data_IF_022669487674
#
_entry.id   IF_022669487674
#
_cell.length_a   1.000
_cell.length_b   1.000
_cell.length_c   1.000
_cell.angle_alpha   90.00
_cell.angle_beta   90.00
_cell.angle_gamma   90.00
#
_symmetry.space_group_name_H-M   'P 1'
#
loop_
_entity.id
_entity.type
_entity.pdbx_description
1 polymer ?
#
# COMPACT_ATOMS: atom_id res chain seq x y z
N UNK A 1 -6.86 -1.95 14.94
CA UNK A 1 -5.72 -3.29 14.69
C UNK A 1 -5.37 -3.17 13.74
N UNK A 2 -3.85 -3.11 13.78
CA UNK A 2 -3.24 -2.73 12.88
C UNK A 2 -3.30 -4.14 11.91
N UNK A 3 -3.72 -4.40 10.86
CA UNK A 3 -4.46 -5.64 10.08
C UNK A 3 -2.97 -6.23 9.85
N UNK A 4 -2.91 -7.68 9.67
CA UNK A 4 -2.35 -8.70 9.37
C UNK A 4 -1.49 -8.61 7.92
N UNK A 5 -0.44 -7.75 7.74
CA UNK A 5 0.42 -7.68 6.51
C UNK A 5 -0.08 -8.50 5.29
N UNK A 6 -0.72 -9.72 5.01
CA UNK A 6 -1.44 -10.74 3.82
C UNK A 6 -2.54 -10.07 3.31
N UNK A 7 -3.60 -9.49 4.21
CA UNK A 7 -4.90 -9.26 4.12
C UNK A 7 -5.72 -7.81 3.74
N UNK A 8 -4.41 -6.84 3.59
CA UNK A 8 -5.13 -5.44 3.36
C UNK A 8 -4.56 -5.19 1.79
N UNK A 9 -5.75 -4.51 1.16
CA UNK A 9 -5.44 -3.95 -0.11
C UNK A 9 -5.34 -2.66 0.08
N UNK A 10 -3.94 -2.38 -0.90
CA UNK A 10 -3.75 -0.72 -0.95
C UNK A 10 -5.15 0.26 -0.74
N UNK A 11 -6.45 0.06 -1.34
CA UNK A 11 -7.36 1.01 -1.10
C UNK A 11 -7.79 0.83 0.83
N UNK A 12 -7.86 -0.06 1.21
CA UNK A 12 -7.36 -0.22 2.78
C UNK A 12 -6.79 0.56 3.17
N UNK A 13 -5.25 -0.03 2.89
CA UNK A 13 -4.17 1.29 3.51
C UNK A 13 -4.61 3.08 2.73
N UNK A 14 -5.29 3.32 1.93
CA UNK A 14 -5.42 4.67 1.69
C UNK A 14 -7.11 4.99 2.73
N UNK A 15 -7.35 4.19 3.59
CA UNK A 15 -8.73 4.55 3.84
C UNK A 15 -8.29 4.44 5.33
N UNK A 16 -6.74 3.69 5.89
CA UNK A 16 -6.63 3.99 7.36
C UNK A 16 -5.61 4.99 7.61
N UNK A 17 -5.21 5.63 6.59
CA UNK A 17 -3.96 6.69 6.19
C UNK A 17 -4.78 7.87 6.27
N UNK A 18 -6.41 7.88 5.93
CA UNK A 18 -7.30 8.89 6.19
C UNK A 18 -8.52 9.36 7.50
N UNK A 19 -8.12 8.11 8.34
CA UNK A 19 -8.61 8.23 9.17
C UNK A 19 -7.89 8.54 10.46
N UNK A 20 -6.12 8.21 10.06
CA UNK A 20 -5.20 8.44 10.64
C UNK A 20 -5.11 10.73 10.70
N UNK A 21 -5.14 10.68 9.33
CA UNK A 21 -4.99 11.84 8.98
C UNK A 21 -6.15 12.94 9.48
N UNK A 22 -7.17 12.27 9.69
CA UNK A 22 -8.47 12.83 10.28
C UNK A 22 -8.09 13.57 11.79
N UNK A 23 -7.66 12.50 12.38
CA UNK A 23 -7.73 12.83 13.64
C UNK A 23 -6.30 13.56 13.95
N UNK A 24 -5.18 13.41 13.33
CA UNK A 24 -4.33 14.34 13.40
C UNK A 24 -4.49 15.89 12.70
N UNK A 25 -4.69 15.46 12.29
CA UNK A 25 -5.73 17.54 11.85
C UNK A 25 -5.91 18.12 13.21
N UNK A 26 -7.07 17.29 13.23
CA UNK A 26 -8.30 18.05 14.49
C UNK A 26 -7.13 18.09 15.50
N UNK A 27 -6.20 17.04 15.99
CA UNK A 27 -5.33 17.39 17.18
C UNK A 27 -4.46 18.41 16.93
N UNK A 28 -4.03 18.61 15.89
CA UNK A 28 -2.79 19.97 15.65
C UNK A 28 -3.50 21.01 15.44
N UNK A 29 -4.88 20.63 14.23
CA UNK A 29 -5.10 22.24 14.20
C UNK A 29 -5.81 23.13 15.61
N UNK A 30 -6.53 22.30 16.44
CA UNK A 30 -6.62 22.84 17.56
C UNK A 30 -5.35 23.29 18.71
N UNK A 31 -4.70 22.43 18.66
CA UNK A 31 -2.81 22.62 19.12
C UNK A 31 -2.83 23.76 19.09
N UNK A 32 -2.39 23.95 17.75
CA UNK A 32 -1.34 24.84 17.17
C UNK A 32 -2.42 26.46 16.78
N UNK A 33 -3.77 26.55 16.50
CA UNK A 33 -4.96 27.09 16.07
C UNK A 33 -4.53 27.74 14.45
N UNK A 34 -3.97 26.58 14.09
CA UNK A 34 -3.75 26.96 12.52
C UNK A 34 -4.00 25.45 11.72
N UNK A 35 -4.16 25.80 10.67
CA UNK A 35 -4.01 24.57 9.40
C UNK A 35 -2.53 24.15 9.16
N UNK A 36 -2.82 22.79 10.10
CA UNK A 36 -1.07 21.79 9.95
C UNK A 36 -0.82 21.36 8.59
N UNK A 37 0.56 21.24 8.75
CA UNK A 37 1.60 20.79 7.27
C UNK A 37 1.83 19.21 7.46
N UNK A 38 1.56 18.31 6.98
CA UNK A 38 2.50 17.14 7.56
C UNK A 38 3.57 16.60 6.14
N UNK A 39 4.71 15.77 6.69
CA UNK A 39 5.37 14.81 5.45
C UNK A 39 4.89 13.66 6.19
N UNK A 40 4.47 13.31 4.67
CA UNK A 40 4.54 11.87 4.79
C UNK A 40 6.11 11.03 4.23
N UNK A 41 6.40 9.80 4.99
CA UNK A 41 7.42 9.28 4.87
C UNK A 41 7.06 7.85 4.10
N UNK A 42 7.56 7.63 2.80
CA UNK A 42 7.19 6.07 2.65
C UNK A 42 8.72 5.40 2.70
N UNK A 43 8.50 3.81 3.21
CA UNK A 43 9.98 2.74 2.98
C UNK A 43 9.18 1.85 2.44
N UNK A 44 9.81 1.39 1.43
CA UNK A 44 9.95 -0.14 0.82
C UNK A 44 8.85 -0.02 0.19
N UNK A 45 7.88 -0.85 0.01
CA UNK A 45 6.43 -1.11 -0.08
C UNK A 45 5.59 0.13 0.29
N UNK A 46 6.05 0.82 1.04
CA UNK A 46 5.24 1.42 1.59
C UNK A 46 6.09 3.43 1.10
N UNK A 47 6.09 3.08 0.07
CA UNK A 47 6.44 3.91 -1.06
C UNK A 47 5.25 4.02 -2.07
N UNK A 48 4.85 2.65 -2.02
CA UNK A 48 3.17 2.80 -3.07
C UNK A 48 2.21 3.17 -2.23
N UNK A 49 2.10 2.87 -1.08
CA UNK A 49 0.93 3.34 -0.24
C UNK A 49 1.12 4.92 -0.40
N UNK A 50 2.19 5.70 0.01
CA UNK A 50 2.24 6.80 -0.14
C UNK A 50 1.74 7.49 -1.22
N UNK A 51 2.63 6.53 -2.53
CA UNK A 51 1.54 7.51 -3.75
C UNK A 51 0.38 7.30 -3.80
N UNK A 52 0.19 6.05 -3.53
CA UNK A 52 -1.77 5.95 -3.85
C UNK A 52 -2.12 7.08 -2.73
N UNK A 53 -1.83 7.01 -1.77
CA UNK A 53 -2.74 7.90 -0.68
C UNK A 53 -2.89 9.68 -1.39
N UNK A 54 -1.43 9.97 -1.59
CA UNK A 54 -1.26 11.19 -2.41
C UNK A 54 -2.36 11.47 -3.65
N UNK A 55 -2.59 10.33 -4.22
CA UNK A 55 -3.41 9.91 -5.68
C UNK A 55 -4.92 9.95 -5.14
N UNK A 56 -5.45 9.46 -4.08
CA UNK A 56 -7.22 9.69 -3.76
C UNK A 56 -7.51 9.57 -2.44
N UNK A 57 -6.47 9.95 -1.60
CA UNK A 57 -6.84 9.91 0.00
C UNK A 57 -6.82 11.83 -0.02
N UNK A 58 -8.11 11.18 0.73
CA UNK A 58 -9.21 12.92 1.25
C UNK A 58 -8.43 14.36 1.64
N UNK A 59 -7.84 13.46 2.83
CA UNK A 59 -6.46 14.71 3.16
C UNK A 59 -5.23 14.72 2.86
N UNK A 60 -5.20 14.14 1.31
CA UNK A 60 -3.65 14.77 0.91
C UNK A 60 -3.06 16.03 0.60
N UNK A 61 -4.28 16.73 0.39
CA UNK A 61 -3.65 17.87 0.27
C UNK A 61 -3.30 19.05 1.66
N UNK A 62 -3.22 18.05 2.68
CA UNK A 62 -2.57 18.54 4.07
C UNK A 62 -0.82 17.98 3.78
N UNK A 63 -0.82 17.29 3.62
CA UNK A 63 0.85 16.91 2.79
C UNK A 63 1.31 17.58 2.10
N UNK A 64 2.54 18.49 2.82
CA UNK A 64 3.58 19.83 2.08
C UNK A 64 4.61 18.98 1.22
N UNK A 65 4.87 18.00 1.84
CA UNK A 65 6.27 16.73 0.76
C UNK A 65 6.08 15.26 1.48
N UNK A 66 6.64 14.97 0.74
CA UNK A 66 6.99 13.40 0.91
C UNK A 66 8.25 12.75 0.51
N UNK A 67 9.06 12.16 1.42
CA UNK A 67 10.15 11.49 1.41
C UNK A 67 9.59 9.50 1.10
N UNK A 68 10.25 9.16 -0.20
CA UNK A 68 10.05 8.08 -0.34
C UNK A 68 11.48 7.09 -0.33
N UNK A 69 11.61 6.57 0.88
CA UNK A 69 13.01 5.56 1.18
C UNK A 69 13.23 3.82 0.68
N UNK A 70 14.40 3.82 -0.43
CA UNK A 70 14.07 2.26 -0.58
C UNK A 70 12.97 2.56 -1.51
N UNK A 71 12.46 2.95 -2.69
CA UNK A 71 11.40 2.76 -3.03
C UNK A 71 11.91 1.50 -3.85
N UNK A 72 10.95 0.36 -4.15
CA UNK A 72 10.72 -0.49 -4.84
C UNK A 72 10.00 -0.21 -5.87
N UNK A 73 10.84 -0.11 -7.19
CA UNK A 73 10.13 0.22 -7.74
C UNK A 73 9.79 -0.82 -8.84
N UNK A 74 7.98 -1.66 -8.85
CA UNK A 74 7.26 -2.74 -9.06
C UNK A 74 8.13 -2.95 -10.82
N UNK A 75 8.69 -1.83 -11.35
CA UNK A 75 8.72 -1.78 -12.87
C UNK A 75 10.32 -3.06 -12.89
N UNK A 76 11.05 -2.47 -12.30
CA UNK A 76 12.35 -3.20 -11.82
C UNK A 76 12.29 -4.89 -11.60
N UNK A 77 10.75 -5.20 -10.94
CA UNK A 77 10.34 -5.91 -10.45
C UNK A 77 9.83 -7.15 -11.25
N UNK A 78 9.02 -6.68 -12.10
CA UNK A 78 8.26 -7.53 -13.02
C UNK A 78 9.36 -7.68 -14.59
N UNK A 79 10.66 -7.51 -14.67
CA UNK A 79 11.45 -7.90 -15.29
C UNK A 79 12.04 -8.83 -15.17
N UNK A 80 11.71 -10.07 -13.50
CA UNK A 80 12.09 -11.20 -13.56
C UNK A 80 11.34 -12.25 -14.18
N UNK A 81 11.58 -13.45 -14.77
CA UNK A 81 10.43 -14.45 -15.24
C UNK A 81 9.77 -14.77 -14.29
N UNK A 82 10.21 -14.89 -13.27
CA UNK A 82 9.65 -15.20 -11.70
C UNK A 82 7.90 -14.48 -11.44
N UNK A 83 8.38 -13.30 -11.39
CA UNK A 83 7.47 -12.41 -11.24
C UNK A 83 6.15 -12.52 -12.07
N UNK A 84 6.66 -12.57 -13.24
CA UNK A 84 5.54 -13.02 -14.35
C UNK A 84 4.36 -14.49 -14.25
N UNK A 85 5.21 -15.09 -13.93
CA UNK A 85 4.65 -16.59 -13.66
C UNK A 85 4.14 -16.43 -12.38
N UNK A 86 4.31 -15.88 -11.26
CA UNK A 86 3.67 -16.11 -9.92
C UNK A 86 2.11 -14.59 -10.08
N UNK A 87 2.42 -13.76 -10.69
CA UNK A 87 1.53 -12.99 -11.23
C UNK A 87 -0.04 -13.55 -11.83
N UNK A 88 0.50 -14.01 -12.98
CA UNK A 88 -0.55 -15.13 -13.63
C UNK A 88 -1.20 -15.89 -12.82
N UNK A 89 -0.25 -16.68 -11.95
CA UNK A 89 -0.87 -17.60 -10.90
C UNK A 89 -1.99 -16.94 -9.68
N UNK A 90 -1.96 -15.72 -9.10
CA UNK A 90 -2.45 -14.94 -8.46
C UNK A 90 -3.90 -14.82 -9.15
N UNK A 91 -3.98 -13.93 -10.61
CA UNK A 91 -4.73 -13.77 -11.02
C UNK A 91 -6.04 -14.88 -11.38
N UNK A 92 -5.01 -16.07 -11.83
CA UNK A 92 -5.98 -17.80 -11.71
C UNK A 92 -6.60 -17.72 -10.60
N UNK A 93 -6.01 -17.65 -9.32
CA UNK A 93 -6.86 -18.10 -8.31
C UNK A 93 -7.83 -17.20 -7.78
N UNK A 94 -7.64 -15.37 -7.62
CA UNK A 94 -8.47 -14.69 -8.01
C UNK A 94 -9.81 -15.32 -8.77
N UNK A 95 -9.79 -15.49 -9.93
CA UNK A 95 -10.74 -15.99 -10.94
C UNK A 95 -11.26 -16.88 -10.03
N UNK A 96 -10.62 -17.83 -9.46
CA UNK A 96 -10.94 -19.29 -9.01
C UNK A 96 -11.89 -19.22 -7.34
N UNK A 97 -11.87 -17.79 -7.16
CA UNK A 97 -12.96 -17.41 -5.79
C UNK A 97 -11.78 -17.48 -4.70
N UNK A 98 -10.43 -17.97 -4.70
CA UNK A 98 -9.52 -17.92 -3.87
C UNK A 98 -8.63 -16.73 -3.52
N UNK A 99 -9.04 -15.58 -4.05
CA UNK A 99 -8.25 -14.23 -3.51
C UNK A 99 -7.78 -14.08 -2.45
N UNK A 100 -8.30 -14.68 -1.27
CA UNK A 100 -8.03 -14.24 -0.13
C UNK A 100 -7.07 -15.74 0.21
N UNK A 101 -6.58 -16.35 -0.27
CA UNK A 101 -5.96 -18.04 0.00
C UNK A 101 -4.52 -17.73 -0.30
N UNK A 102 -3.58 -18.20 0.89
CA UNK A 102 -2.19 -17.36 0.30
C UNK A 102 -1.66 -18.08 -0.94
N UNK A 103 -0.66 -17.74 -1.24
CA UNK A 103 0.19 -18.28 -2.48
C UNK A 103 1.40 -18.97 -1.62
N UNK A 104 2.07 -20.15 -2.58
CA UNK A 104 3.02 -20.73 -2.57
C UNK A 104 3.80 -19.90 -2.21
N UNK A 105 4.96 -20.60 -1.06
CA UNK A 105 5.89 -19.52 -0.45
C UNK A 105 7.47 -19.32 -1.57
N UNK A 106 7.14 -20.04 -2.11
CA UNK A 106 8.17 -19.42 -3.64
C UNK A 106 7.95 -18.09 -4.51
N UNK A 107 6.61 -17.71 -4.41
CA UNK A 107 6.11 -16.24 -4.75
C UNK A 107 6.87 -15.48 -4.26
N UNK A 108 6.68 -15.19 -2.73
CA UNK A 108 6.92 -14.21 -1.83
C UNK A 108 7.82 -14.34 -0.14
N UNK A 109 9.12 -13.77 -0.51
CA UNK A 109 9.50 -14.00 1.06
C UNK A 109 8.72 -14.10 2.17
N UNK A 110 7.66 -13.41 2.28
CA UNK A 110 7.07 -13.37 3.40
C UNK A 110 5.35 -13.79 2.82
N UNK A 111 4.48 -14.52 3.63
CA UNK A 111 3.46 -14.87 3.56
C UNK A 111 2.50 -14.25 2.67
N UNK A 112 2.31 -14.09 1.55
CA UNK A 112 0.87 -13.36 0.79
C UNK A 112 -0.36 -13.88 0.37
N UNK A 113 -1.54 -13.28 0.09
CA UNK A 113 -2.47 -13.75 -0.31
C UNK A 113 -2.64 -13.19 -1.85
N UNK A 114 -3.20 -14.07 -2.27
CA UNK A 114 -3.37 -13.79 -4.22
C UNK A 114 -3.64 -12.50 -4.67
N UNK A 115 -4.48 -12.21 -3.64
CA UNK A 115 -5.15 -10.66 -4.00
C UNK A 115 -4.17 -9.75 -3.78
N UNK A 116 -3.28 -9.47 -2.93
CA UNK A 116 -2.35 -8.82 -2.12
C UNK A 116 -1.01 -8.51 -3.15
N UNK A 117 -0.58 -10.08 -3.75
CA UNK A 117 0.40 -10.37 -4.68
C UNK A 117 -0.24 -9.24 -5.65
N UNK A 118 -1.18 -9.58 -6.20
CA UNK A 118 -1.52 -9.03 -7.45
C UNK A 118 -2.07 -7.73 -7.55
N UNK A 119 -2.36 -6.95 -6.44
CA UNK A 119 -2.18 -5.61 -6.34
C UNK A 119 -0.98 -4.81 -5.81
N UNK A 120 -0.06 -5.66 -5.77
CA UNK A 120 1.21 -5.15 -5.43
C UNK A 120 1.57 -5.31 -6.71
N UNK A 121 1.67 -5.88 -7.45
CA UNK A 121 2.85 -6.45 -8.67
C UNK A 121 1.96 -6.56 -10.11
N UNK A 122 0.75 -6.22 -10.07
CA UNK A 122 -0.42 -5.87 -11.05
C UNK A 122 -0.75 -4.36 -11.63
N UNK A 123 -0.19 -3.56 -11.38
CA UNK A 123 0.11 -2.26 -11.73
C UNK A 123 0.31 -1.67 -13.01
#
# INVERSE_FOLDING_TARGET
>A
SLGSYGHCTLQDDVQDLDSLMASLIERFGKLYKRKPKFVLMGHSTGCQDTVTYLKSGRYATFVSAVILQAPVSDREYFTDSSTTKYLTLARSMINDGKAKEMMCREAWDVPITAERYASLLGS
#
